data_IF_762503861502
#
_entry.id   IF_762503861502
#
_cell.length_a   1.000
_cell.length_b   1.000
_cell.length_c   1.000
_cell.angle_alpha   90.00
_cell.angle_beta   90.00
_cell.angle_gamma   90.00
#
_symmetry.space_group_name_H-M   'P 1'
#
loop_
_entity.id
_entity.type
_entity.pdbx_description
1 polymer ?
#
# COMPACT_ATOMS: atom_id res chain seq x y z
N UNK A 1 -18.17 5.39 12.48
CA UNK A 1 -16.75 5.76 12.94
C UNK A 1 -16.00 7.16 11.83
N UNK A 2 -15.53 8.11 12.38
CA UNK A 2 -14.64 8.85 11.01
C UNK A 2 -14.45 8.17 10.46
N UNK A 3 -13.71 8.50 9.08
CA UNK A 3 -12.95 7.87 8.25
C UNK A 3 -12.15 9.34 7.71
N UNK A 4 -10.52 8.81 7.37
CA UNK A 4 -9.90 9.67 7.32
C UNK A 4 -8.78 9.14 6.55
N UNK A 5 -8.39 9.51 4.84
CA UNK A 5 -7.81 8.80 3.55
C UNK A 5 -7.01 10.07 3.32
N UNK A 6 -5.03 9.51 3.57
CA UNK A 6 -4.43 10.25 3.09
C UNK A 6 -3.74 10.10 2.00
N UNK A 7 -3.51 10.62 0.96
CA UNK A 7 -3.04 10.66 -0.26
C UNK A 7 -1.73 11.49 -0.94
N UNK A 8 -0.84 11.15 -1.81
CA UNK A 8 0.17 11.64 -2.33
C UNK A 8 1.45 11.72 -0.92
N UNK A 9 1.47 10.77 0.03
CA UNK A 9 2.55 10.62 0.67
C UNK A 9 3.68 9.92 0.25
N UNK A 10 4.88 10.38 0.38
CA UNK A 10 6.15 10.11 0.43
C UNK A 10 6.68 8.92 0.92
N UNK A 11 7.48 8.14 1.08
CA UNK A 11 8.46 7.03 1.62
C UNK A 11 8.61 7.96 2.92
N UNK A 12 9.22 9.47 2.90
CA UNK A 12 10.06 9.64 4.17
C UNK A 12 9.10 10.53 5.00
N UNK A 13 7.59 11.15 4.30
CA UNK A 13 7.28 11.68 5.50
C UNK A 13 6.13 10.37 6.02
N UNK A 14 5.90 9.20 5.33
CA UNK A 14 5.81 7.83 5.85
C UNK A 14 6.41 7.63 6.74
N UNK A 15 7.45 7.39 7.22
CA UNK A 15 8.88 7.19 8.12
C UNK A 15 8.84 8.03 9.53
N UNK A 16 8.00 9.17 9.08
CA UNK A 16 7.99 10.27 10.19
C UNK A 16 6.87 9.63 11.22
N UNK A 17 5.61 9.52 11.24
CA UNK A 17 4.31 8.89 11.48
C UNK A 17 4.66 8.28 12.81
N UNK A 18 4.04 8.20 13.47
CA UNK A 18 3.64 7.96 14.77
C UNK A 18 2.35 7.31 15.77
N UNK A 19 1.19 6.85 14.23
CA UNK A 19 0.09 6.51 14.61
C UNK A 19 -0.13 5.12 15.12
N UNK A 20 -0.90 4.77 16.32
CA UNK A 20 -1.53 3.28 16.32
C UNK A 20 -1.72 2.70 15.36
N UNK A 21 -1.12 1.12 14.52
CA UNK A 21 -1.14 0.55 13.85
C UNK A 21 -2.85 -0.02 13.95
N UNK A 22 -3.37 -0.07 15.18
CA UNK A 22 -4.69 0.00 14.95
C UNK A 22 -5.76 0.22 14.01
N UNK A 23 -5.61 1.57 14.08
CA UNK A 23 -6.58 2.52 13.21
C UNK A 23 -6.12 2.54 11.85
N UNK A 24 -5.15 2.15 11.38
CA UNK A 24 -5.19 1.92 9.80
C UNK A 24 -5.67 0.45 9.02
N UNK A 25 -6.43 1.26 9.04
CA UNK A 25 -7.56 0.17 7.74
C UNK A 25 -6.80 -0.68 6.46
N UNK A 26 -6.03 0.51 5.54
CA UNK A 26 -5.34 -0.25 4.80
C UNK A 26 -4.61 0.99 4.12
N UNK A 27 -3.29 0.64 3.66
CA UNK A 27 -2.17 0.92 2.77
C UNK A 27 -2.39 0.39 1.31
N UNK A 28 -2.27 1.83 0.33
CA UNK A 28 -1.25 1.08 -0.71
C UNK A 28 -0.30 1.93 -1.33
N UNK A 29 0.51 1.67 -1.95
CA UNK A 29 2.02 1.89 -2.27
C UNK A 29 1.59 2.08 -3.96
N UNK A 30 1.62 3.03 -4.81
CA UNK A 30 1.88 2.92 -6.67
C UNK A 30 3.24 3.26 -6.51
N UNK A 31 3.67 2.44 -7.30
CA UNK A 31 4.97 2.19 -7.60
C UNK A 31 4.69 3.10 -9.74
N UNK A 32 5.13 4.13 -9.94
CA UNK A 32 5.01 4.16 -11.19
C UNK A 32 6.64 4.63 -11.56
N UNK A 33 6.57 4.06 -13.08
CA UNK A 33 7.58 4.38 -14.00
C UNK A 33 7.86 5.85 -14.82
N UNK A 34 8.80 6.18 -14.96
CA UNK A 34 8.86 7.45 -15.57
C UNK A 34 8.82 7.15 -17.31
N UNK A 35 8.17 7.87 -17.96
CA UNK A 35 7.38 9.08 -17.83
C UNK A 35 5.71 8.52 -17.54
N UNK A 36 4.72 9.27 -16.40
CA UNK A 36 3.91 8.90 -16.13
C UNK A 36 2.90 8.68 -16.80
N UNK A 37 2.81 9.19 -18.15
CA UNK A 37 1.98 9.18 -19.44
C UNK A 37 1.66 7.86 -20.04
N UNK A 38 3.18 7.32 -19.71
CA UNK A 38 3.38 5.85 -20.19
C UNK A 38 2.42 4.58 -19.46
N UNK A 39 1.69 5.53 -18.01
CA UNK A 39 1.06 4.69 -16.94
C UNK A 39 1.59 3.17 -16.71
N UNK A 40 2.86 2.88 -16.84
CA UNK A 40 3.48 1.85 -16.54
C UNK A 40 3.98 1.78 -14.91
N UNK A 41 2.63 0.98 -14.29
CA UNK A 41 2.70 1.10 -12.84
C UNK A 41 2.69 -0.33 -11.87
N UNK A 42 3.18 -0.36 -10.83
CA UNK A 42 2.75 -1.48 -10.04
C UNK A 42 1.98 -0.78 -8.66
N UNK A 43 0.85 -1.52 -8.18
CA UNK A 43 0.23 -0.88 -6.90
C UNK A 43 0.00 -2.05 -6.31
N UNK A 44 0.96 -1.80 -4.93
CA UNK A 44 1.32 -2.73 -3.99
C UNK A 44 -0.08 -2.41 -2.87
N UNK A 45 -0.24 -3.44 -2.26
CA UNK A 45 -1.62 -3.02 -0.96
C UNK A 45 -2.26 -4.23 -0.09
N UNK A 46 -2.57 -3.46 1.14
CA UNK A 46 -3.08 -4.50 2.37
C UNK A 46 -3.84 -3.72 2.80
N UNK A 47 -5.17 -5.05 3.02
CA UNK A 47 -6.68 -4.58 3.69
C UNK A 47 -6.36 -5.54 5.03
N UNK A 48 -6.63 -4.59 5.83
CA UNK A 48 -7.38 -4.65 7.64
C UNK A 48 -8.14 -6.38 7.61
N UNK A 49 -9.26 -6.25 6.43
CA UNK A 49 -10.14 -7.27 6.94
C UNK A 49 -9.69 -8.29 5.18
N UNK A 50 -8.81 -8.40 4.57
CA UNK A 50 -8.50 -9.47 3.83
C UNK A 50 -8.88 -8.06 2.36
N UNK A 51 -8.07 -8.67 1.20
CA UNK A 51 -8.39 -8.45 -0.10
C UNK A 51 -9.55 -9.73 -0.45
N UNK A 52 -10.06 -9.24 -1.49
CA UNK A 52 -11.59 -9.92 -1.88
C UNK A 52 -11.15 -10.96 -2.90
N UNK A 53 -10.85 -12.14 -3.10
CA UNK A 53 -10.76 -12.84 -4.37
C UNK A 53 -12.10 -13.88 -4.58
N UNK A 54 -12.80 -13.60 -4.99
CA UNK A 54 -14.18 -13.74 -5.31
C UNK A 54 -14.98 -13.48 -4.14
N UNK A 55 -15.41 -14.72 -3.50
CA UNK A 55 -16.47 -14.81 -2.21
C UNK A 55 -15.56 -14.58 -0.51
N UNK A 56 -14.29 -14.42 -0.79
CA UNK A 56 -13.13 -15.16 0.37
C UNK A 56 -12.34 -13.62 0.44
N UNK A 57 -12.42 -12.98 1.39
CA UNK A 57 -11.15 -11.97 1.67
C UNK A 57 -10.07 -13.27 2.00
N UNK A 58 -8.81 -12.65 1.53
CA UNK A 58 -7.27 -12.92 1.36
C UNK A 58 -6.83 -12.28 2.34
N UNK A 59 -6.22 -12.28 3.49
CA UNK A 59 -5.21 -11.52 4.38
C UNK A 59 -3.93 -12.17 3.75
N UNK A 60 -2.68 -10.27 3.61
CA UNK A 60 -1.80 -10.59 3.17
C UNK A 60 -1.56 -9.32 1.99
N UNK A 61 -0.38 -9.33 1.56
CA UNK A 61 -0.14 -8.68 0.59
C UNK A 61 -0.32 -8.78 -0.71
N UNK A 62 -1.29 -8.20 -1.82
CA UNK A 62 -1.49 -7.91 -2.88
C UNK A 62 -0.83 -6.95 -3.83
N UNK A 63 -0.46 -7.38 -5.04
CA UNK A 63 0.13 -6.42 -5.87
C UNK A 63 -0.92 -6.57 -7.53
N UNK A 64 -1.28 -5.13 -8.17
CA UNK A 64 -1.40 -4.80 -9.42
C UNK A 64 -0.32 -4.48 -10.15
N UNK A 65 -1.09 -4.52 -11.55
CA UNK A 65 -0.01 -3.91 -12.21
C UNK A 65 -0.56 -3.53 -13.68
N UNK A 66 -0.32 -2.43 -14.33
CA UNK A 66 -0.16 -1.92 -15.75
C UNK A 66 0.84 -1.35 -16.64
N UNK A 67 0.45 -2.49 -17.40
CA UNK A 67 1.69 -2.36 -18.75
C UNK A 67 3.17 -2.92 -17.97
N UNK A 68 3.16 -3.54 -17.08
CA UNK A 68 4.23 -4.46 -16.70
C UNK A 68 5.03 -5.66 -17.50
N UNK A 69 5.70 -5.72 -18.20
CA UNK A 69 6.20 -6.81 -19.05
C UNK A 69 5.95 -8.26 -18.35
N UNK A 70 5.08 -8.90 -18.77
CA UNK A 70 5.04 -10.66 -17.92
C UNK A 70 6.24 -11.39 -17.33
N UNK A 71 7.28 -11.13 -18.01
CA UNK A 71 8.78 -11.21 -17.50
C UNK A 71 9.06 -10.83 -16.12
N UNK A 72 8.46 -9.59 -15.64
CA UNK A 72 8.92 -9.37 -14.33
C UNK A 72 7.99 -9.30 -13.39
N UNK A 73 6.74 -9.85 -14.01
CA UNK A 73 5.57 -10.35 -12.66
C UNK A 73 6.18 -11.27 -11.42
N UNK A 74 7.34 -12.16 -11.86
CA UNK A 74 8.00 -13.02 -11.40
C UNK A 74 8.81 -12.41 -10.13
N UNK A 75 9.78 -11.27 -10.89
CA UNK A 75 10.11 -10.39 -10.04
C UNK A 75 9.97 -9.90 -9.12
N UNK A 76 8.72 -9.32 -9.50
CA UNK A 76 7.97 -8.62 -8.58
C UNK A 76 7.49 -9.52 -7.29
N UNK A 77 7.34 -10.61 -8.10
CA UNK A 77 6.75 -11.65 -6.84
C UNK A 77 7.13 -12.12 -5.74
N UNK A 78 8.97 -12.12 -6.23
CA UNK A 78 9.94 -12.66 -5.69
C UNK A 78 10.28 -11.86 -4.65
N UNK A 79 10.53 -10.62 -5.44
CA UNK A 79 11.06 -9.50 -3.92
C UNK A 79 10.15 -9.22 -3.04
N UNK A 80 8.46 -9.31 -3.10
CA UNK A 80 7.49 -8.98 -2.43
C UNK A 80 7.82 -10.56 -1.21
N UNK A 81 7.47 -11.56 -1.77
CA UNK A 81 7.54 -12.84 -0.82
C UNK A 81 8.98 -13.25 0.14
N UNK A 82 10.01 -13.03 -0.70
CA UNK A 82 11.46 -13.39 0.11
C UNK A 82 11.17 -12.00 0.92
N UNK A 83 10.22 -11.11 1.19
CA UNK A 83 10.48 -10.27 2.44
C UNK A 83 9.49 -10.69 3.59
N UNK A 84 7.85 -11.02 2.95
CA UNK A 84 6.99 -11.47 3.82
C UNK A 84 6.39 -12.56 3.48
N UNK A 85 6.95 -13.42 2.97
CA UNK A 85 6.78 -15.12 2.92
C UNK A 85 5.16 -14.85 1.65
N UNK A 86 3.97 -15.60 1.86
CA UNK A 86 2.98 -15.69 1.52
C UNK A 86 2.96 -16.98 0.44
N UNK A 87 1.43 -17.63 0.17
CA UNK A 87 1.40 -18.36 -1.00
C UNK A 87 0.68 -17.21 -1.94
N UNK A 88 1.68 -17.78 -3.14
CA UNK A 88 1.29 -17.19 -4.65
C UNK A 88 -0.26 -17.24 -5.40
N UNK A 89 -1.05 -16.23 -5.28
CA UNK A 89 -2.17 -16.94 -6.09
C UNK A 89 -2.65 -15.80 -7.46
N UNK A 90 -3.26 -15.96 -8.23
CA UNK A 90 -3.39 -14.91 -9.20
C UNK A 90 -4.96 -14.78 -9.39
N UNK A 91 -5.62 -13.55 -10.47
CA UNK A 91 -6.51 -13.55 -10.57
C UNK A 91 -6.86 -12.18 -11.20
N UNK A 92 -6.88 -12.25 -12.64
CA UNK A 92 -6.67 -11.34 -13.69
C UNK A 92 -5.25 -10.77 -13.52
N UNK A 93 -4.93 -9.53 -13.23
CA UNK A 93 -4.03 -8.45 -13.07
C UNK A 93 -3.20 -8.24 -11.77
N UNK A 94 -4.20 -9.21 -11.24
CA UNK A 94 -3.32 -9.22 -9.37
C UNK A 94 -2.91 -10.52 -9.03
N UNK A 95 -1.67 -10.50 -8.19
CA UNK A 95 -1.29 -11.19 -7.57
C UNK A 95 -1.59 -11.20 -6.40
N UNK A 96 -1.26 -12.27 -5.35
CA UNK A 96 -1.98 -12.12 -4.02
C UNK A 96 -0.66 -13.38 -3.44
N UNK A 97 -0.38 -12.76 -2.25
CA UNK A 97 0.70 -13.59 -0.95
C UNK A 97 -0.09 -14.10 -0.11
N UNK A 98 -0.79 -14.88 -0.09
CA UNK A 98 -1.93 -15.26 0.59
C UNK A 98 -1.13 -15.49 1.71
N UNK A 99 -1.37 -15.23 3.21
CA UNK A 99 -1.06 -15.28 4.41
C UNK A 99 0.24 -14.85 4.46
N UNK A 100 1.31 -13.58 3.94
CA UNK A 100 1.69 -13.21 4.24
C UNK A 100 2.21 -11.96 5.34
N UNK A 101 2.90 -12.43 5.83
CA UNK A 101 2.95 -10.97 6.98
C UNK A 101 2.51 -10.04 6.64
N UNK A 102 1.47 -9.37 7.61
CA UNK A 102 0.43 -8.37 7.60
C UNK A 102 1.68 -7.32 8.37
N UNK A 103 1.64 -6.15 7.83
CA UNK A 103 2.04 -5.04 8.95
C UNK A 103 1.14 -3.69 8.35
N UNK A 104 1.62 -2.63 9.68
CA UNK A 104 0.59 -1.56 9.23
C UNK A 104 1.25 -0.06 10.18
N UNK A 105 2.82 -0.77 10.07
CA UNK A 105 3.68 0.45 10.95
C UNK A 105 3.90 1.33 9.46
N UNK A 106 4.28 2.40 10.01
CA UNK A 106 4.77 3.69 9.09
C UNK A 106 5.91 2.79 8.41
N UNK A 107 6.83 2.48 9.44
CA UNK A 107 8.09 2.49 9.02
C UNK A 107 8.18 0.91 7.93
N UNK A 108 7.75 0.04 8.39
CA UNK A 108 7.70 -0.97 7.42
C UNK A 108 6.80 -0.51 6.17
N UNK A 109 6.10 0.14 5.79
CA UNK A 109 5.12 0.65 4.71
C UNK A 109 6.46 1.60 4.03
N UNK A 110 7.37 2.29 4.44
CA UNK A 110 8.08 3.24 3.67
C UNK A 110 9.55 2.15 3.33
N UNK A 111 9.85 1.57 4.36
CA UNK A 111 10.39 0.42 3.71
C UNK A 111 10.51 -0.10 2.56
N UNK A 112 9.07 -0.73 2.40
CA UNK A 112 8.67 -1.04 1.28
C UNK A 112 9.01 -0.61 0.12
N UNK A 113 8.15 1.04 0.31
CA UNK A 113 8.40 1.77 -0.90
C UNK A 113 9.10 2.40 -1.36
N UNK A 114 10.32 2.59 -0.21
CA UNK A 114 11.65 2.81 -0.63
C UNK A 114 12.57 1.50 -1.74
N UNK A 115 12.23 0.18 -1.24
CA UNK A 115 13.05 -1.21 -1.30
C UNK A 115 12.33 -1.39 -3.21
N UNK A 116 10.98 -0.75 -3.61
CA UNK A 116 10.00 -0.82 -4.66
C UNK A 116 10.90 -0.06 -5.55
N UNK A 117 10.95 1.70 -5.16
CA UNK A 117 11.85 2.36 -5.70
C UNK A 117 13.17 2.20 -6.35
N UNK A 118 13.84 1.65 -5.34
CA UNK A 118 15.06 1.56 -5.80
C UNK A 118 15.18 0.32 -6.18
N UNK A 119 14.41 -0.93 -6.63
CA UNK A 119 14.45 -2.34 -7.35
C UNK A 119 13.81 -2.34 -8.40
N UNK A 120 13.07 -1.08 -8.72
CA UNK A 120 12.29 -1.56 -10.12
C UNK A 120 12.48 -0.10 -10.74
N UNK A 121 13.32 0.65 -10.50
CA UNK A 121 13.26 2.30 -11.12
C UNK A 121 11.93 3.50 -11.18
N UNK A 122 11.19 3.03 -10.20
CA UNK A 122 9.91 3.74 -10.11
C UNK A 122 9.77 4.80 -8.97
N UNK A 123 8.79 6.19 -9.11
CA UNK A 123 8.29 6.82 -8.07
C UNK A 123 7.11 6.22 -7.41
N UNK A 124 7.17 6.57 -5.92
CA UNK A 124 5.73 6.20 -4.76
C UNK A 124 5.28 7.18 -4.80
N UNK A 125 4.07 6.70 -4.65
CA UNK A 125 2.58 7.47 -3.79
C UNK A 125 2.19 6.49 -2.88
N UNK A 126 2.36 6.71 -1.54
CA UNK A 126 1.06 5.74 -0.57
C UNK A 126 0.05 6.91 -0.09
N UNK A 127 -0.84 6.09 -0.24
CA UNK A 127 -2.03 6.00 0.40
C UNK A 127 -2.41 5.14 1.79
N UNK A 128 -2.95 6.29 2.54
CA UNK A 128 -3.20 5.44 3.95
C UNK A 128 -4.49 5.83 4.09
N UNK A 129 -5.29 4.62 5.02
CA UNK A 129 -6.83 4.95 5.33
C UNK A 129 -6.88 4.42 6.52
N UNK A 130 -7.53 5.15 7.38
CA UNK A 130 -7.81 5.15 8.98
C UNK A 130 -9.15 5.14 9.44
N UNK A 131 -9.51 4.29 10.37
CA UNK A 131 -10.71 4.49 10.59
C UNK A 131 -10.95 4.67 12.42
N UNK A 132 -11.76 5.59 13.23
CA UNK A 132 -11.84 5.58 14.64
C UNK A 132 -10.93 6.67 14.90
N UNK A 133 -9.99 7.04 14.21
CA UNK A 133 -9.15 8.32 15.14
C UNK A 133 -9.92 9.43 14.98
N UNK A 134 -9.10 10.18 16.44
CA UNK A 134 -10.01 11.93 16.33
C UNK A 134 -8.83 12.96 15.88
N UNK A 135 -9.33 13.82 15.32
CA UNK A 135 -8.63 14.76 14.82
C UNK A 135 -7.56 15.28 15.61
N UNK A 136 -7.46 14.90 17.38
CA UNK A 136 -6.40 15.44 17.64
C UNK A 136 -4.97 14.15 17.93
N UNK A 137 -5.71 12.57 18.05
CA UNK A 137 -4.71 11.85 17.39
C UNK A 137 -3.91 11.39 16.08
N UNK A 138 -4.88 12.44 15.02
CA UNK A 138 -4.02 12.64 13.44
C UNK A 138 -3.30 13.71 13.59
N UNK A 139 -3.31 14.72 14.29
CA UNK A 139 -2.20 15.76 14.31
C UNK A 139 -1.41 15.20 14.72
N UNK A 140 -1.08 14.79 16.53
CA UNK A 140 -0.39 14.21 17.52
C UNK A 140 0.87 12.70 16.40
N UNK A 141 0.17 12.19 15.94
CA UNK A 141 1.14 10.99 14.66
C UNK A 141 1.52 11.76 13.03
N UNK A 142 1.16 12.92 13.53
CA UNK A 142 2.03 13.70 12.19
C UNK A 142 1.71 13.86 11.04
N UNK A 143 -0.07 13.32 10.41
CA UNK A 143 -0.75 13.02 9.37
C UNK A 143 -1.26 14.69 8.95
N UNK A 144 -0.80 15.11 7.72
CA UNK A 144 -0.82 16.62 6.95
C UNK A 144 -2.53 16.67 6.92
N UNK A 145 -2.79 17.66 7.02
CA UNK A 145 -3.83 18.14 6.45
C UNK A 145 -4.25 18.39 5.36
N UNK A 146 -3.13 18.82 5.10
CA UNK A 146 -3.06 19.28 3.59
C UNK A 146 -3.02 18.28 2.22
N UNK A 147 -3.32 16.86 3.03
CA UNK A 147 -3.21 15.72 2.29
C UNK A 147 -4.35 14.50 2.35
N UNK A 148 -5.25 15.41 3.48
CA UNK A 148 -6.46 14.57 3.67
C UNK A 148 -7.17 14.60 2.60
N UNK A 149 -7.76 13.36 1.60
CA UNK A 149 -8.59 13.47 1.05
C UNK A 149 -9.83 13.32 1.34
N UNK A 150 -10.62 13.73 1.17
CA UNK A 150 -12.33 13.69 1.51
C UNK A 150 -12.88 12.33 0.60
N UNK A 151 -13.35 11.59 1.87
CA UNK A 151 -14.61 10.47 1.43
C UNK A 151 -15.91 10.94 1.34
N UNK A 152 -16.14 10.63 0.19
CA UNK A 152 -17.56 11.01 -0.34
C UNK A 152 -18.42 10.43 -0.25
N UNK A 153 -19.85 10.88 0.19
CA UNK A 153 -20.77 10.13 0.63
C UNK A 153 -20.94 9.65 2.45
N UNK A 154 -20.02 10.71 3.03
CA UNK A 154 -20.24 10.58 4.68
C UNK A 154 -21.06 11.94 5.06
#
# INVERSE_FOLDING_TARGET
>A
MARARYWKMTPAEVAELSYDEKFLLNWDIKCTRQPEEDAIFIGVFMYRHGTPLDYTPIKGIVFYHNHIPNNEIPRITRHLRDRYGGKETKKGDRVFLADSKQFYDPVGISSLALSMEKTFDTKTVITLEFEGMSQEEMRDAGLPDSKLLPIPGK
#
